data_IF_764028121329
#
_entry.id   IF_764028121329
#
_cell.length_a   1.000
_cell.length_b   1.000
_cell.length_c   1.000
_cell.angle_alpha   90.00
_cell.angle_beta   90.00
_cell.angle_gamma   90.00
#
_symmetry.space_group_name_H-M   'P 1'
#
loop_
_entity.id
_entity.type
_entity.pdbx_description
1 polymer ?
#
# COMPACT_ATOMS: atom_id res chain seq x y z
N UNK A 1 -33.03 18.30 -16.83
CA UNK A 1 -32.77 17.61 -17.41
C UNK A 1 -32.08 16.89 -15.89
N UNK A 2 -31.96 15.60 -15.20
CA UNK A 2 -30.94 15.74 -14.10
C UNK A 2 -29.98 14.06 -14.16
N UNK A 3 -29.02 14.62 -13.83
CA UNK A 3 -27.78 13.52 -14.45
C UNK A 3 -26.95 13.04 -12.56
N UNK A 4 -27.23 11.62 -12.49
CA UNK A 4 -26.11 11.40 -11.50
C UNK A 4 -24.75 10.88 -11.79
N UNK A 5 -23.80 11.48 -11.35
CA UNK A 5 -22.34 11.35 -11.63
C UNK A 5 -21.44 10.64 -10.74
N UNK A 6 -21.29 9.03 -10.43
CA UNK A 6 -20.69 8.83 -9.42
C UNK A 6 -19.51 7.76 -9.87
N UNK A 7 -18.57 7.94 -9.10
CA UNK A 7 -17.60 7.37 -8.86
C UNK A 7 -17.33 6.85 -7.51
N UNK A 8 -15.94 5.95 -6.89
CA UNK A 8 -15.61 5.67 -5.40
C UNK A 8 -15.17 6.47 -4.85
N UNK A 9 -15.04 7.48 -5.09
CA UNK A 9 -14.56 8.52 -4.43
C UNK A 9 -15.06 10.37 -4.76
N UNK A 10 -16.38 10.10 -5.58
CA UNK A 10 -17.05 11.09 -5.58
C UNK A 10 -18.68 10.82 -6.00
N UNK A 11 -19.46 11.79 -5.78
CA UNK A 11 -21.02 11.64 -6.30
C UNK A 11 -21.75 13.00 -6.08
N UNK A 12 -22.10 13.52 -7.33
CA UNK A 12 -22.88 14.60 -7.71
C UNK A 12 -24.12 14.36 -8.41
N UNK A 13 -24.92 15.25 -8.34
CA UNK A 13 -26.02 15.05 -8.83
C UNK A 13 -26.25 16.76 -9.57
N UNK A 14 -26.01 16.60 -11.15
CA UNK A 14 -26.24 18.01 -12.26
C UNK A 14 -27.80 17.78 -12.38
N UNK A 15 -28.00 19.44 -12.41
CA UNK A 15 -29.55 19.25 -13.02
C UNK A 15 -29.76 20.65 -13.63
N UNK A 16 -29.69 20.11 -15.21
CA UNK A 16 -30.08 21.17 -16.14
C UNK A 16 -31.19 21.93 -15.97
N UNK A 17 -31.39 23.38 -16.06
CA UNK A 17 -32.43 23.77 -16.19
C UNK A 17 -32.55 24.94 -16.80
N UNK A 18 -33.81 24.84 -17.65
CA UNK A 18 -33.64 25.87 -18.83
C UNK A 18 -35.05 26.81 -18.36
N UNK A 19 -34.95 28.16 -18.40
CA UNK A 19 -36.41 29.12 -18.33
C UNK A 19 -35.81 29.79 -19.71
N UNK A 20 -37.38 30.04 -20.49
CA UNK A 20 -37.32 30.51 -21.47
C UNK A 20 -37.61 32.03 -21.06
N UNK A 21 -37.32 33.17 -22.40
CA UNK A 21 -37.74 34.81 -22.28
C UNK A 21 -39.39 34.57 -22.34
N UNK A 22 -39.65 35.43 -21.11
CA UNK A 22 -41.33 36.09 -20.94
C UNK A 22 -41.83 34.94 -20.21
N UNK A 23 -41.24 33.84 -19.13
CA UNK A 23 -41.86 32.71 -18.67
C UNK A 23 -42.96 33.49 -17.40
N UNK A 24 -43.76 32.73 -16.73
CA UNK A 24 -44.57 32.77 -16.47
C UNK A 24 -43.95 33.39 -14.66
N UNK A 25 -44.58 34.48 -13.93
CA UNK A 25 -44.51 34.57 -12.39
C UNK A 25 -44.33 33.77 -11.61
N UNK A 26 -44.81 32.27 -11.75
CA UNK A 26 -44.80 31.18 -10.67
C UNK A 26 -43.57 30.41 -10.65
N UNK A 27 -42.24 30.56 -11.84
CA UNK A 27 -41.12 29.99 -12.21
C UNK A 27 -40.32 30.03 -10.62
N UNK A 28 -40.76 31.11 -9.88
CA UNK A 28 -39.50 31.24 -8.96
C UNK A 28 -40.31 30.41 -7.91
N UNK A 29 -41.42 30.27 -7.79
CA UNK A 29 -42.09 29.15 -6.46
C UNK A 29 -41.64 27.99 -6.87
N UNK A 30 -41.50 27.67 -8.09
CA UNK A 30 -40.98 26.44 -8.75
C UNK A 30 -40.09 25.77 -8.74
N UNK A 31 -38.93 27.16 -8.65
CA UNK A 31 -37.66 26.63 -8.64
C UNK A 31 -37.22 27.02 -6.63
N UNK A 32 -38.04 27.26 -5.77
CA UNK A 32 -38.12 27.04 -4.76
C UNK A 32 -38.12 25.87 -4.09
N UNK A 33 -39.60 25.40 -4.45
CA UNK A 33 -40.29 24.09 -4.37
C UNK A 33 -38.75 22.67 -4.95
N UNK A 34 -38.25 23.07 -6.03
CA UNK A 34 -36.90 21.98 -6.75
C UNK A 34 -35.87 22.30 -5.68
N UNK A 35 -35.46 23.40 -4.85
CA UNK A 35 -34.55 23.52 -4.25
C UNK A 35 -34.33 22.80 -2.99
N UNK A 36 -36.02 23.25 -2.68
CA UNK A 36 -36.41 22.47 -1.55
C UNK A 36 -35.99 20.69 -1.04
N UNK A 37 -36.38 20.30 -3.03
CA UNK A 37 -36.37 18.66 -2.29
C UNK A 37 -34.70 18.32 -2.84
N UNK A 38 -33.79 19.07 -3.55
CA UNK A 38 -32.40 19.31 -3.96
C UNK A 38 -31.73 19.04 -2.77
N UNK A 39 -31.83 19.98 -2.03
CA UNK A 39 -30.81 20.47 -1.11
C UNK A 39 -30.82 19.23 0.06
N UNK A 40 -32.47 18.89 0.13
CA UNK A 40 -32.85 17.81 1.15
C UNK A 40 -32.05 16.35 0.71
N UNK A 41 -31.85 16.05 -0.05
CA UNK A 41 -32.01 14.89 -1.12
C UNK A 41 -30.35 14.56 -1.15
N UNK A 42 -29.84 15.20 -1.67
CA UNK A 42 -28.73 15.14 -2.23
C UNK A 42 -26.92 16.07 -1.63
N UNK A 43 -26.24 15.59 -0.93
CA UNK A 43 -25.15 16.19 -0.47
C UNK A 43 -24.11 17.27 -1.49
N UNK A 44 -24.14 16.71 -2.39
CA UNK A 44 -23.57 17.86 -3.56
C UNK A 44 -24.32 17.21 -4.63
N UNK A 45 -24.22 18.81 -4.93
CA UNK A 45 -25.37 19.07 -6.49
C UNK A 45 -24.86 20.21 -7.24
N UNK A 46 -25.31 20.50 -8.35
CA UNK A 46 -24.88 21.28 -9.03
C UNK A 46 -26.21 21.64 -9.77
N UNK A 47 -26.53 22.70 -10.00
CA UNK A 47 -27.85 23.46 -10.89
C UNK A 47 -27.29 24.20 -11.79
N UNK A 48 -27.09 23.78 -13.75
CA UNK A 48 -26.74 24.53 -14.37
C UNK A 48 -27.95 24.89 -15.61
N UNK A 49 -27.64 26.10 -16.48
CA UNK A 49 -28.44 25.83 -17.79
C UNK A 49 -28.75 27.40 -17.53
N UNK A 50 -29.42 27.68 -18.51
CA UNK A 50 -29.64 29.38 -18.90
C UNK A 50 -31.00 29.63 -18.34
N UNK A 51 -31.23 30.57 -17.62
CA UNK A 51 -32.03 31.57 -17.13
C UNK A 51 -32.79 32.40 -17.61
N UNK A 52 -32.39 32.79 -18.69
CA UNK A 52 -32.66 34.20 -19.57
C UNK A 52 -33.28 35.15 -18.67
N UNK A 53 -31.93 35.26 -17.55
CA UNK A 53 -32.12 36.17 -16.45
C UNK A 53 -30.64 37.32 -16.87
N UNK A 54 -31.11 38.44 -16.86
CA UNK A 54 -29.86 39.53 -17.01
C UNK A 54 -29.32 39.47 -15.20
N UNK A 55 -28.35 38.94 -15.03
CA UNK A 55 -27.82 39.07 -13.72
C UNK A 55 -27.24 39.86 -13.06
N UNK A 56 -26.58 40.48 -14.57
CA UNK A 56 -25.59 41.57 -14.50
C UNK A 56 -26.25 43.14 -14.16
N UNK A 57 -27.64 43.33 -14.48
CA UNK A 57 -28.43 44.13 -14.17
C UNK A 57 -29.34 44.25 -13.19
N UNK A 58 -29.20 45.09 -12.21
CA UNK A 58 -30.50 44.57 -11.05
C UNK A 58 -31.88 45.27 -11.23
N UNK A 59 -32.42 44.58 -11.06
CA UNK A 59 -33.93 44.19 -11.44
C UNK A 59 -34.70 43.57 -10.42
N UNK A 60 -36.40 44.27 -10.00
CA UNK A 60 -36.77 42.95 -9.02
C UNK A 60 -36.58 41.70 -9.23
N UNK A 61 -36.84 41.21 -10.53
CA UNK A 61 -36.48 39.31 -10.64
C UNK A 61 -35.23 38.64 -9.95
N UNK A 62 -34.38 40.07 -10.38
CA UNK A 62 -32.96 39.42 -9.84
C UNK A 62 -32.78 39.59 -8.86
N UNK A 63 -33.44 40.27 -8.12
CA UNK A 63 -33.51 40.21 -6.31
C UNK A 63 -34.30 39.51 -6.00
N UNK A 64 -35.75 38.91 -6.22
CA UNK A 64 -36.07 38.19 -5.87
C UNK A 64 -35.18 36.23 -6.18
N UNK A 65 -34.43 36.36 -6.75
CA UNK A 65 -33.67 35.15 -7.26
C UNK A 65 -32.11 35.31 -6.57
N UNK A 66 -32.16 36.08 -5.73
CA UNK A 66 -30.49 36.01 -5.27
C UNK A 66 -30.97 36.07 -3.90
N UNK A 67 -32.31 36.50 -3.55
CA UNK A 67 -33.10 36.66 -2.32
C UNK A 67 -33.13 34.78 -2.35
N UNK A 68 -33.67 33.87 -2.90
CA UNK A 68 -33.59 32.91 -2.72
C UNK A 68 -32.48 31.94 -2.85
N UNK A 69 -31.71 32.26 -3.51
CA UNK A 69 -30.17 31.73 -3.28
C UNK A 69 -29.96 32.03 -1.74
N UNK A 70 -29.85 32.61 -1.58
CA UNK A 70 -29.73 33.23 -0.05
C UNK A 70 -29.88 32.29 0.95
N UNK A 71 -31.63 32.46 0.95
CA UNK A 71 -32.43 31.27 1.65
C UNK A 71 -31.67 30.32 1.51
N UNK A 72 -31.41 29.53 0.79
CA UNK A 72 -31.43 28.28 0.61
C UNK A 72 -29.93 27.93 0.66
N UNK A 73 -28.71 28.60 1.11
CA UNK A 73 -27.38 28.66 1.31
C UNK A 73 -26.76 28.19 -0.14
N UNK A 74 -27.19 28.77 -1.11
CA UNK A 74 -26.69 28.37 -2.32
C UNK A 74 -25.47 29.69 -2.93
N UNK A 75 -24.83 29.32 -4.14
CA UNK A 75 -24.06 30.56 -4.56
C UNK A 75 -23.93 30.27 -5.92
N UNK A 76 -24.43 31.22 -7.03
CA UNK A 76 -23.95 31.28 -8.66
C UNK A 76 -22.66 31.65 -8.50
N UNK A 77 -21.73 31.24 -9.55
CA UNK A 77 -20.60 31.19 -9.73
C UNK A 77 -20.21 31.97 -11.20
N UNK A 78 -21.36 32.43 -12.23
CA UNK A 78 -21.11 32.67 -13.26
C UNK A 78 -20.77 34.65 -13.04
N UNK A 79 -19.83 35.08 -13.35
CA UNK A 79 -19.88 36.36 -13.14
C UNK A 79 -19.01 37.40 -14.14
N UNK A 80 -19.45 36.80 -15.31
CA UNK A 80 -18.67 37.38 -16.43
C UNK A 80 -19.83 36.90 -17.77
N UNK A 81 -19.66 37.83 -18.92
CA UNK A 81 -20.73 37.62 -19.81
C UNK A 81 -20.37 36.17 -20.67
N UNK A 82 -21.56 35.57 -20.94
CA UNK A 82 -21.97 34.70 -21.51
C UNK A 82 -22.74 34.31 -22.71
N UNK A 83 -23.49 35.65 -23.11
CA UNK A 83 -24.16 35.85 -24.24
C UNK A 83 -23.23 36.82 -25.41
N UNK A 84 -23.56 36.69 -26.54
CA UNK A 84 -22.19 37.32 -27.35
C UNK A 84 -22.54 39.44 -27.61
N UNK A 85 -23.66 39.54 -26.90
CA UNK A 85 -24.50 40.71 -26.16
C UNK A 85 -24.12 41.08 -25.03
N UNK A 86 -23.67 40.84 -24.25
CA UNK A 86 -22.87 40.92 -23.23
C UNK A 86 -23.28 40.53 -21.79
N UNK A 87 -24.73 39.80 -21.90
CA UNK A 87 -25.26 39.44 -20.44
C UNK A 87 -25.00 38.13 -19.89
N UNK A 88 -25.56 38.13 -18.85
CA UNK A 88 -25.25 36.96 -17.87
C UNK A 88 -26.26 36.12 -17.87
N UNK A 89 -26.44 35.12 -18.61
CA UNK A 89 -28.13 34.15 -18.42
C UNK A 89 -27.29 33.02 -18.55
N UNK A 90 -26.50 32.34 -18.63
CA UNK A 90 -25.79 30.93 -18.23
C UNK A 90 -25.70 31.48 -16.42
N UNK A 91 -26.15 29.53 -15.79
CA UNK A 91 -26.14 30.30 -14.69
C UNK A 91 -25.15 28.67 -14.14
N UNK A 92 -24.25 28.61 -12.86
CA UNK A 92 -23.68 27.37 -12.40
C UNK A 92 -23.87 27.91 -10.80
N UNK A 93 -25.02 26.94 -10.54
CA UNK A 93 -25.58 26.99 -8.66
C UNK A 93 -24.71 25.86 -8.15
N UNK A 94 -24.06 26.01 -6.80
CA UNK A 94 -23.85 25.31 -5.89
C UNK A 94 -24.45 25.57 -4.44
N UNK A 95 -24.16 24.74 -3.39
CA UNK A 95 -24.25 25.11 -2.21
C UNK A 95 -22.78 25.81 -1.49
N UNK A 96 -23.16 27.12 -0.89
CA UNK A 96 -22.10 27.90 -0.35
C UNK A 96 -21.01 27.18 0.44
N UNK A 97 -21.32 26.03 0.67
CA UNK A 97 -19.97 24.92 1.32
C UNK A 97 -19.07 24.76 0.40
N UNK A 98 -19.97 24.07 -0.58
CA UNK A 98 -18.91 23.43 -2.13
C UNK A 98 -17.96 24.20 -2.17
N UNK A 99 -16.58 23.20 -1.71
CA UNK A 99 -15.41 23.63 -2.27
C UNK A 99 -14.59 23.08 -2.88
N UNK A 100 -15.18 22.19 -3.80
CA UNK A 100 -14.75 21.36 -4.93
C UNK A 100 -14.99 21.97 -6.22
N UNK A 101 -15.83 23.13 -6.36
CA UNK A 101 -15.94 24.01 -8.08
C UNK A 101 -15.03 25.11 -8.13
N UNK A 102 -13.91 25.09 -9.10
CA UNK A 102 -12.96 26.24 -9.64
C UNK A 102 -13.81 27.31 -10.40
N UNK A 103 -13.44 28.40 -10.01
CA UNK A 103 -13.86 29.33 -10.85
C UNK A 103 -14.51 29.34 -12.31
N UNK A 104 -15.41 29.44 -12.45
CA UNK A 104 -15.88 29.23 -14.18
C UNK A 104 -15.28 29.82 -14.98
N UNK A 105 -14.79 29.11 -15.95
CA UNK A 105 -14.09 30.43 -17.07
C UNK A 105 -14.98 30.05 -18.71
N UNK A 106 -14.83 31.18 -19.81
CA UNK A 106 -15.85 31.00 -20.47
C UNK A 106 -14.74 31.21 -21.89
N UNK A 107 -15.55 30.44 -22.92
CA UNK A 107 -14.54 30.08 -24.30
C UNK A 107 -15.50 30.19 -25.09
N UNK A 108 -15.01 30.90 -26.35
CA UNK A 108 -15.79 31.78 -27.19
C UNK A 108 -16.00 30.67 -28.48
N UNK A 109 -17.21 30.69 -28.91
CA UNK A 109 -17.88 29.55 -29.81
C UNK A 109 -18.33 29.86 -31.08
N UNK A 110 -18.80 29.25 -31.65
CA UNK A 110 -19.60 29.57 -33.22
C UNK A 110 -20.75 30.07 -32.68
N UNK A 111 -21.44 29.96 -31.59
CA UNK A 111 -22.89 30.31 -31.43
C UNK A 111 -22.84 31.68 -30.58
N UNK A 112 -24.15 32.48 -30.63
CA UNK A 112 -24.66 33.78 -29.85
C UNK A 112 -24.24 33.32 -27.88
N UNK A 113 -24.37 32.34 -27.92
CA UNK A 113 -24.08 31.79 -26.80
C UNK A 113 -22.96 31.36 -26.19
N UNK A 114 -21.51 32.01 -25.94
CA UNK A 114 -19.99 31.42 -25.13
C UNK A 114 -20.20 30.37 -24.43
N UNK A 115 -19.58 29.18 -24.44
CA UNK A 115 -19.12 27.71 -23.48
C UNK A 115 -18.88 28.45 -21.90
N UNK A 116 -18.96 28.20 -20.99
CA UNK A 116 -19.45 28.05 -19.80
C UNK A 116 -18.25 26.88 -19.63
N UNK A 117 -17.12 26.88 -18.74
CA UNK A 117 -16.68 25.74 -18.26
C UNK A 117 -16.32 25.62 -16.68
N UNK A 118 -16.82 24.70 -16.02
CA UNK A 118 -16.22 25.14 -14.29
C UNK A 118 -15.40 23.52 -14.33
N UNK A 119 -14.33 23.62 -13.17
CA UNK A 119 -14.01 22.48 -13.22
C UNK A 119 -13.83 21.73 -11.99
N UNK A 120 -14.03 20.36 -11.54
CA UNK A 120 -14.63 20.16 -10.23
C UNK A 120 -13.27 19.36 -9.97
N UNK A 121 -12.36 19.58 -9.02
CA UNK A 121 -11.59 18.79 -8.04
C UNK A 121 -12.08 17.71 -7.11
N UNK A 122 -12.19 16.58 -7.96
CA UNK A 122 -12.70 15.12 -7.69
C UNK A 122 -11.30 14.92 -6.67
N UNK A 123 -11.66 13.99 -5.57
CA UNK A 123 -10.69 12.98 -4.81
C UNK A 123 -10.30 11.92 -5.53
N UNK A 124 -9.01 11.59 -6.00
CA UNK A 124 -8.34 10.95 -7.10
C UNK A 124 -8.46 9.98 -5.92
N UNK A 125 -8.76 8.45 -6.11
CA UNK A 125 -8.12 6.77 -5.42
C UNK A 125 -6.84 6.84 -5.28
N UNK A 126 -6.03 6.76 -4.09
CA UNK A 126 -4.89 6.56 -3.83
C UNK A 126 -4.27 5.77 -4.85
N UNK A 127 -3.54 6.34 -5.69
CA UNK A 127 -2.84 5.68 -6.59
C UNK A 127 -1.93 4.37 -6.23
N UNK A 128 -2.58 2.89 -6.43
CA UNK A 128 -2.38 1.91 -5.53
C UNK A 128 -0.37 1.84 -5.61
N UNK A 129 0.30 1.85 -4.40
CA UNK A 129 1.71 1.81 -4.68
C UNK A 129 2.13 0.47 -4.89
N UNK A 130 2.86 0.71 -5.70
CA UNK A 130 3.29 -0.82 -6.80
C UNK A 130 4.71 -1.13 -5.48
N UNK A 131 4.53 -1.81 -5.00
CA UNK A 131 5.44 -2.46 -4.16
C UNK A 131 6.41 -3.06 -5.15
N UNK A 132 7.78 -2.61 -5.13
CA UNK A 132 8.64 -2.45 -5.93
C UNK A 132 9.97 -3.40 -4.92
N UNK A 133 9.96 -4.98 -4.99
CA UNK A 133 10.84 -5.40 -4.59
C UNK A 133 12.27 -5.54 -5.15
N UNK A 134 13.80 -5.63 -4.91
CA UNK A 134 14.69 -5.80 -5.71
C UNK A 134 14.91 -7.02 -4.90
N UNK A 135 15.73 -7.97 -5.71
CA UNK A 135 16.30 -9.50 -5.53
C UNK A 135 17.29 -9.52 -6.83
N UNK A 136 17.97 -10.16 -6.34
CA UNK A 136 19.64 -11.30 -7.62
C UNK A 136 18.76 -12.84 -6.79
N UNK A 137 18.90 -13.10 -8.53
CA UNK A 137 19.05 -14.84 -9.01
C UNK A 137 19.68 -15.36 -8.74
N UNK A 138 20.18 -15.25 -6.97
CA UNK A 138 21.24 -16.26 -7.09
C UNK A 138 21.41 -17.60 -7.58
N UNK A 139 20.72 -18.40 -7.11
CA UNK A 139 20.18 -19.84 -8.13
C UNK A 139 20.75 -19.87 -8.86
N UNK A 140 20.77 -18.83 -10.17
CA UNK A 140 21.02 -19.30 -11.41
C UNK A 140 21.83 -18.36 -11.84
N UNK A 141 23.09 -18.29 -10.59
CA UNK A 141 24.36 -18.32 -10.68
C UNK A 141 25.48 -19.11 -11.46
N UNK A 142 26.22 -19.06 -12.75
CA UNK A 142 27.28 -20.27 -13.07
C UNK A 142 27.83 -20.25 -12.31
N UNK A 143 28.48 -21.24 -11.10
CA UNK A 143 29.18 -21.22 -10.34
C UNK A 143 30.55 -21.50 -10.66
N UNK A 144 30.55 -22.27 -11.77
CA UNK A 144 31.99 -22.02 -12.22
C UNK A 144 32.38 -20.96 -12.98
N UNK A 145 31.75 -20.20 -13.75
CA UNK A 145 32.29 -19.03 -13.83
C UNK A 145 32.34 -17.69 -13.10
N UNK A 146 31.74 -18.24 -12.16
CA UNK A 146 31.72 -17.37 -11.07
C UNK A 146 33.17 -17.93 -10.01
N UNK A 147 33.08 -18.98 -9.76
CA UNK A 147 34.23 -19.42 -9.58
C UNK A 147 35.67 -18.56 -9.75
N UNK A 148 35.91 -18.89 -11.32
CA UNK A 148 37.14 -18.64 -11.71
C UNK A 148 37.04 -17.00 -11.82
N UNK A 149 35.97 -15.98 -11.96
CA UNK A 149 36.23 -14.85 -11.18
C UNK A 149 36.69 -14.43 -10.37
N UNK A 150 36.18 -14.96 -9.26
CA UNK A 150 36.50 -15.16 -8.03
C UNK A 150 38.17 -15.45 -7.31
N UNK A 151 39.38 -16.38 -8.68
CA UNK A 151 40.36 -16.79 -8.02
C UNK A 151 40.95 -15.90 -8.65
N UNK A 152 40.51 -15.22 -9.89
CA UNK A 152 41.18 -13.91 -10.57
C UNK A 152 41.21 -12.79 -9.71
N UNK A 153 40.44 -12.54 -9.40
CA UNK A 153 40.51 -10.92 -8.55
C UNK A 153 41.36 -10.76 -7.78
N UNK A 154 41.39 -9.37 -7.44
CA UNK A 154 42.38 -9.04 -6.97
C UNK A 154 42.29 -9.19 -5.41
N UNK A 155 41.26 -9.48 -5.01
CA UNK A 155 41.00 -10.09 -3.36
C UNK A 155 42.03 -11.38 -3.44
N UNK A 156 42.07 -12.46 -4.46
CA UNK A 156 43.26 -13.22 -4.22
C UNK A 156 44.30 -13.40 -4.65
N UNK A 157 44.77 -12.34 -6.14
CA UNK A 157 46.14 -12.39 -6.39
C UNK A 157 46.38 -11.52 -5.92
N UNK A 158 46.21 -10.05 -5.12
CA UNK A 158 46.22 -9.11 -4.36
C UNK A 158 45.66 -8.96 -3.49
N UNK A 159 45.56 -9.46 -2.00
CA UNK A 159 45.17 -8.61 -1.09
C UNK A 159 45.55 -8.03 -0.64
N UNK A 160 44.97 -6.51 0.25
CA UNK A 160 44.78 -5.70 1.11
C UNK A 160 46.10 -6.43 2.40
N UNK A 161 47.21 -5.78 2.69
CA UNK A 161 47.94 -6.12 4.27
C UNK A 161 46.78 -5.80 5.60
N UNK A 162 45.95 -4.51 5.50
CA UNK A 162 45.43 -3.69 6.50
C UNK A 162 44.09 -4.48 6.22
N UNK A 163 43.74 -5.28 7.79
CA UNK A 163 42.21 -5.38 7.80
C UNK A 163 41.08 -4.84 7.37
N UNK A 164 40.98 -3.32 7.64
CA UNK A 164 39.85 -2.19 6.91
C UNK A 164 40.11 -2.35 5.67
N UNK A 165 41.20 -2.22 5.15
CA UNK A 165 40.97 -2.17 3.76
C UNK A 165 40.84 -3.41 2.71
N UNK A 166 41.17 -4.76 3.00
CA UNK A 166 40.72 -5.65 3.17
C UNK A 166 39.30 -6.14 2.96
N UNK A 167 38.31 -5.62 4.38
CA UNK A 167 37.19 -6.06 4.16
C UNK A 167 36.99 -4.62 3.17
N UNK A 168 36.92 -3.73 2.81
CA UNK A 168 36.62 -2.82 1.65
C UNK A 168 36.65 -3.53 0.19
N UNK A 169 38.10 -4.43 0.13
CA UNK A 169 37.97 -4.87 -1.02
C UNK A 169 37.22 -6.34 -1.48
N UNK A 170 37.07 -6.66 -0.31
CA UNK A 170 36.16 -7.82 -0.22
C UNK A 170 35.00 -7.67 -0.78
N UNK A 171 34.49 -6.40 0.24
CA UNK A 171 32.86 -6.06 -0.20
C UNK A 171 32.44 -5.48 -1.83
N UNK A 172 33.23 -4.89 -2.41
CA UNK A 172 33.49 -4.29 -3.40
C UNK A 172 33.60 -5.18 -4.74
N UNK A 173 35.21 -6.09 -4.70
CA UNK A 173 34.64 -7.33 -5.75
C UNK A 173 33.45 -7.77 -5.12
N UNK A 174 33.59 -8.48 -4.44
CA UNK A 174 32.15 -9.17 -4.38
C UNK A 174 30.76 -8.77 -4.84
N UNK A 175 30.54 -6.94 -4.55
CA UNK A 175 29.76 -6.58 -4.94
C UNK A 175 29.89 -6.74 -6.76
N UNK A 176 30.89 -6.40 -7.25
CA UNK A 176 30.80 -6.47 -8.54
C UNK A 176 30.81 -7.76 -9.22
N UNK A 177 31.12 -8.69 -8.76
CA UNK A 177 31.03 -10.25 -9.15
C UNK A 177 29.62 -10.44 -9.07
N UNK A 178 28.60 -10.05 -8.24
CA UNK A 178 27.59 -10.44 -7.87
C UNK A 178 26.84 -9.71 -8.69
N UNK A 179 27.16 -8.53 -8.95
CA UNK A 179 26.87 -7.60 -10.26
C UNK A 179 26.98 -7.92 -12.20
N UNK A 180 27.91 -8.46 -11.96
CA UNK A 180 28.08 -9.60 -13.17
C UNK A 180 27.24 -10.54 -13.47
N UNK A 181 27.39 -11.40 -12.18
CA UNK A 181 26.68 -13.01 -12.27
C UNK A 181 25.26 -13.17 -12.22
N UNK A 182 25.12 -12.30 -11.18
CA UNK A 182 23.23 -11.87 -10.59
C UNK A 182 22.73 -10.67 -9.96
N UNK A 183 22.77 -9.39 -11.61
CA UNK A 183 22.76 -8.45 -11.39
C UNK A 183 21.03 -8.08 -10.88
N UNK A 184 21.00 -7.13 -10.39
CA UNK A 184 19.67 -6.71 -9.39
C UNK A 184 18.30 -6.76 -10.23
N UNK A 185 17.52 -7.23 -10.06
CA UNK A 185 16.26 -7.34 -10.54
C UNK A 185 15.33 -6.89 -10.04
N UNK A 186 14.36 -6.22 -10.36
CA UNK A 186 12.95 -5.76 -10.10
C UNK A 186 12.19 -6.64 -9.86
N UNK A 187 11.30 -6.76 -8.99
CA UNK A 187 9.19 -7.21 -9.41
C UNK A 187 8.47 -6.38 -8.48
N UNK A 188 7.92 -5.86 -9.52
CA UNK A 188 6.40 -5.44 -8.86
C UNK A 188 5.69 -6.87 -8.37
N UNK A 189 5.81 -6.40 -6.94
CA UNK A 189 4.58 -7.54 -6.05
C UNK A 189 3.34 -6.63 -5.71
N UNK A 190 2.44 -7.45 -6.14
CA UNK A 190 1.27 -7.01 -5.79
C UNK A 190 0.47 -7.75 -4.61
N UNK A 191 -0.01 -7.32 -3.52
CA UNK A 191 -0.66 -7.75 -2.48
C UNK A 191 -2.29 -7.35 -2.48
N UNK A 192 -2.89 -7.91 -2.32
CA UNK A 192 -4.44 -7.70 -1.81
C UNK A 192 -5.04 -7.86 -0.87
N UNK A 193 -5.47 -7.33 0.19
CA UNK A 193 -5.86 -7.30 1.38
C UNK A 193 -7.80 -7.16 1.17
N UNK A 194 -8.28 -7.87 1.83
CA UNK A 194 -9.65 -8.22 1.88
C UNK A 194 -10.45 -8.65 3.04
N UNK A 195 -11.32 -7.97 3.67
CA UNK A 195 -11.60 -8.31 5.20
C UNK A 195 -13.22 -9.12 4.48
N UNK A 196 -13.02 -10.25 5.54
CA UNK A 196 -14.28 -11.09 4.77
C UNK A 196 -15.38 -11.63 6.44
N UNK A 197 -16.19 -10.38 6.58
CA UNK A 197 -17.10 -10.82 7.53
C UNK A 197 -18.04 -11.48 7.02
N UNK A 198 -18.24 -12.82 8.31
CA UNK A 198 -19.33 -13.58 7.75
C UNK A 198 -20.75 -13.13 7.04
N UNK A 199 -21.68 -11.87 7.02
CA UNK A 199 -22.66 -11.93 6.69
C UNK A 199 -22.37 -12.05 5.34
N UNK A 200 -21.49 -11.07 4.73
CA UNK A 200 -20.97 -10.62 3.80
C UNK A 200 -19.81 -11.38 2.45
N UNK A 201 -19.63 -12.66 3.18
CA UNK A 201 -18.35 -13.11 2.91
C UNK A 201 -19.12 -13.63 1.51
N UNK A 202 -19.59 -13.95 1.27
CA UNK A 202 -19.93 -14.09 -0.67
C UNK A 202 -19.80 -12.68 -1.49
N UNK A 203 -20.65 -11.51 -1.22
CA UNK A 203 -19.99 -10.49 -1.91
C UNK A 203 -18.77 -9.90 -1.44
N UNK A 204 -17.87 -10.23 -0.41
CA UNK A 204 -16.54 -9.79 -0.44
C UNK A 204 -15.68 -10.85 -1.33
N UNK A 205 -15.95 -11.91 -1.49
CA UNK A 205 -15.26 -13.13 -1.94
C UNK A 205 -15.66 -12.81 -3.72
N UNK A 206 -16.55 -12.17 -4.11
CA UNK A 206 -17.26 -11.62 -5.73
C UNK A 206 -16.29 -10.45 -5.87
N UNK A 207 -16.07 -9.55 -4.70
CA UNK A 207 -15.77 -8.66 -5.16
C UNK A 207 -13.88 -8.60 -5.48
N UNK A 208 -13.34 -9.87 -4.41
CA UNK A 208 -12.13 -10.23 -4.59
C UNK A 208 -11.81 -10.73 -5.80
N UNK A 209 -12.86 -11.30 -6.51
CA UNK A 209 -13.17 -12.30 -8.15
C UNK A 209 -12.56 -11.58 -8.66
N UNK A 210 -13.48 -10.64 -8.61
CA UNK A 210 -13.45 -9.38 -9.81
C UNK A 210 -12.43 -8.23 -9.55
N UNK A 211 -11.66 -7.99 -8.53
CA UNK A 211 -10.34 -7.12 -8.52
C UNK A 211 -9.46 -7.91 -9.11
N UNK A 212 -8.97 -9.26 -8.70
CA UNK A 212 -8.21 -10.12 -9.20
C UNK A 212 -8.60 -10.60 -10.96
N UNK A 213 -9.67 -10.21 -11.24
CA UNK A 213 -9.42 -10.03 -13.06
C UNK A 213 -9.52 -9.40 -13.17
N UNK A 214 -9.48 -8.31 -12.91
CA UNK A 214 -9.27 -6.44 -13.24
C UNK A 214 -7.18 -6.93 -13.32
N UNK A 215 -6.72 -7.14 -12.07
CA UNK A 215 -5.43 -7.10 -12.03
C UNK A 215 -5.04 -7.63 -13.06
N UNK A 216 -5.41 -9.28 -13.61
CA UNK A 216 -4.94 -9.89 -14.20
C UNK A 216 -4.92 -9.54 -15.80
N UNK A 217 -6.18 -8.84 -16.20
CA UNK A 217 -6.30 -7.90 -17.20
C UNK A 217 -5.37 -6.70 -17.61
N UNK A 218 -4.81 -6.21 -16.53
CA UNK A 218 -4.09 -4.85 -16.29
C UNK A 218 -2.65 -5.71 -16.80
N UNK A 219 -2.26 -7.00 -16.13
CA UNK A 219 -0.88 -7.39 -16.33
C UNK A 219 -0.84 -7.87 -17.63
N UNK A 220 -1.86 -8.35 -18.05
CA UNK A 220 -1.64 -8.93 -19.23
C UNK A 220 -1.60 -7.55 -20.44
N UNK A 221 -2.22 -6.94 -20.55
CA UNK A 221 -2.16 -5.34 -20.91
C UNK A 221 -0.75 -4.49 -21.03
N UNK A 222 -0.12 -4.94 -19.66
CA UNK A 222 1.41 -4.54 -19.59
C UNK A 222 2.26 -5.87 -19.35
N UNK A 223 2.05 -6.91 -20.45
CA UNK A 223 2.64 -7.64 -21.02
C UNK A 223 3.27 -8.66 -20.12
N UNK A 224 2.34 -8.74 -19.05
CA UNK A 224 3.10 -9.42 -17.72
C UNK A 224 2.04 -10.34 -17.34
N UNK A 225 2.47 -11.59 -17.09
CA UNK A 225 1.80 -13.36 -16.86
C UNK A 225 1.64 -13.57 -15.46
N UNK A 226 -0.01 -13.66 -14.84
CA UNK A 226 0.04 -13.25 -13.12
C UNK A 226 0.10 -15.21 -13.25
N UNK A 227 1.22 -15.57 -12.58
CA UNK A 227 1.63 -17.08 -11.95
C UNK A 227 0.46 -17.63 -11.26
N UNK A 228 -0.91 -18.72 -11.34
CA UNK A 228 -1.51 -19.10 -10.50
C UNK A 228 -1.49 -19.76 -9.80
N UNK A 229 -0.37 -20.71 -10.69
CA UNK A 229 0.43 -21.89 -9.42
C UNK A 229 1.09 -21.84 -8.21
N UNK A 230 1.83 -20.31 -8.47
CA UNK A 230 2.39 -19.79 -7.32
C UNK A 230 1.41 -18.25 -6.29
N UNK A 231 0.68 -18.42 -6.81
CA UNK A 231 -0.57 -17.21 -6.37
C UNK A 231 -1.16 -18.19 -4.99
N UNK A 232 -0.53 -18.08 -3.57
CA UNK A 232 -1.27 -18.51 -2.86
C UNK A 232 -2.12 -17.66 -2.01
N UNK A 233 -3.41 -18.09 -1.25
CA UNK A 233 -4.09 -17.25 -0.36
C UNK A 233 -4.11 -18.04 0.45
N UNK A 234 -3.88 -16.94 2.22
CA UNK A 234 -4.63 -17.38 3.25
C UNK A 234 -5.58 -16.34 4.17
N UNK A 235 -5.97 -17.19 4.82
CA UNK A 235 -7.25 -16.62 5.60
C UNK A 235 -6.23 -16.44 6.78
N UNK A 236 -6.59 -15.49 7.95
CA UNK A 236 -5.80 -14.98 8.88
C UNK A 236 -7.32 -15.19 9.87
N UNK A 237 -7.26 -15.89 11.31
CA UNK A 237 -8.75 -15.18 12.10
C UNK A 237 -8.36 -16.15 13.01
N UNK A 238 -9.40 -16.69 13.99
CA UNK A 238 -9.65 -17.81 14.60
C UNK A 238 -10.29 -18.68 14.35
N UNK A 239 -10.00 -20.00 14.59
CA UNK A 239 -10.22 -21.24 14.34
C UNK A 239 -11.68 -21.16 13.97
N UNK A 240 -12.39 -20.35 14.77
CA UNK A 240 -14.03 -20.34 15.30
C UNK A 240 -14.78 -20.03 14.24
N UNK A 241 -14.16 -18.40 13.91
CA UNK A 241 -14.34 -17.71 12.40
C UNK A 241 -14.00 -18.44 11.08
N UNK A 242 -12.85 -18.66 11.01
CA UNK A 242 -12.15 -19.64 9.65
C UNK A 242 -13.43 -20.63 9.38
N UNK A 243 -13.50 -21.61 10.54
CA UNK A 243 -15.09 -22.90 10.54
C UNK A 243 -15.81 -22.05 10.29
N UNK A 244 -16.45 -20.76 9.90
CA UNK A 244 -17.36 -20.09 9.52
C UNK A 244 -17.44 -20.18 7.88
N UNK A 245 -16.37 -20.39 7.67
CA UNK A 245 -16.38 -19.78 5.61
C UNK A 245 -15.45 -20.98 4.87
N UNK A 246 -15.42 -22.26 6.12
CA UNK A 246 -15.52 -23.54 5.16
C UNK A 246 -16.21 -23.73 3.87
N UNK A 247 -17.67 -23.13 4.03
CA UNK A 247 -18.81 -24.06 2.92
C UNK A 247 -18.59 -22.51 2.11
N UNK A 248 -17.56 -21.61 1.86
CA UNK A 248 -17.34 -20.73 0.62
C UNK A 248 -16.07 -21.11 -0.07
N UNK A 249 -15.46 -22.49 0.27
CA UNK A 249 -14.23 -23.24 -0.27
C UNK A 249 -14.61 -24.55 -0.81
N UNK A 250 -14.00 -24.77 -2.24
CA UNK A 250 -13.46 -23.71 -2.61
C UNK A 250 -13.73 -23.22 -4.03
N UNK A 251 -12.89 -21.95 -4.16
CA UNK A 251 -13.20 -20.81 -4.58
C UNK A 251 -13.01 -20.81 -6.30
N UNK A 252 -13.61 -20.36 -7.64
CA UNK A 252 -12.48 -20.12 -8.55
C UNK A 252 -12.21 -18.57 -8.52
N UNK A 253 -10.90 -18.70 -8.35
CA UNK A 253 -9.82 -17.35 -8.69
C UNK A 253 -9.43 -17.75 -9.28
N UNK A 254 -9.30 -16.51 -11.11
CA UNK A 254 -8.50 -16.69 -11.78
C UNK A 254 -8.84 -18.25 -13.02
N UNK A 255 -9.84 -19.03 -12.83
CA UNK A 255 -10.20 -19.61 -13.41
C UNK A 255 -9.12 -21.36 -12.79
N UNK A 256 -8.69 -21.29 -11.48
CA UNK A 256 -8.08 -22.10 -11.16
C UNK A 256 -9.21 -22.20 -9.98
N UNK A 257 -9.63 -23.20 -9.15
CA UNK A 257 -9.67 -23.83 -7.81
C UNK A 257 -8.95 -23.32 -6.80
N UNK A 258 -9.24 -22.33 -5.74
CA UNK A 258 -8.00 -22.17 -4.82
C UNK A 258 -8.61 -22.73 -3.71
N UNK A 259 -7.93 -23.01 -2.71
CA UNK A 259 -8.76 -23.60 -1.28
C UNK A 259 -7.24 -22.49 -0.20
N UNK A 260 -7.85 -21.96 1.11
CA UNK A 260 -6.67 -21.13 1.77
C UNK A 260 -5.96 -22.45 2.21
N UNK A 261 -4.37 -21.28 2.15
CA UNK A 261 -3.05 -22.41 2.59
C UNK A 261 -3.04 -21.90 4.10
N UNK A 262 -2.83 -22.75 5.15
CA UNK A 262 -2.27 -22.98 6.19
C UNK A 262 -1.00 -22.03 6.69
N UNK A 263 -0.55 -21.73 5.95
CA UNK A 263 0.83 -20.78 5.98
C UNK A 263 1.37 -20.33 4.82
N UNK A 264 1.41 -19.07 4.44
CA UNK A 264 2.32 -18.73 3.27
C UNK A 264 3.46 -18.32 3.33
N UNK A 265 4.28 -17.83 2.71
CA UNK A 265 5.64 -17.45 3.05
C UNK A 265 5.66 -15.64 2.24
N UNK A 266 5.60 -15.31 2.60
CA UNK A 266 6.16 -13.63 1.52
C UNK A 266 7.44 -12.96 2.26
N UNK A 267 8.20 -12.60 1.24
CA UNK A 267 9.11 -12.20 1.18
C UNK A 267 10.24 -12.72 2.35
N UNK A 268 10.12 -13.89 2.49
CA UNK A 268 10.34 -14.90 2.95
C UNK A 268 10.51 -14.90 4.68
N UNK A 269 9.25 -14.30 5.18
CA UNK A 269 8.29 -14.50 5.99
C UNK A 269 7.08 -15.78 6.14
N UNK A 270 7.31 -16.51 7.17
CA UNK A 270 5.99 -17.28 7.06
C UNK A 270 4.78 -16.72 7.92
N UNK A 271 3.77 -16.29 7.48
CA UNK A 271 2.63 -16.26 7.99
C UNK A 271 1.37 -17.30 8.09
N UNK A 272 1.11 -17.67 9.00
CA UNK A 272 0.60 -18.97 9.43
C UNK A 272 -1.24 -18.10 9.60
N UNK A 273 -1.75 -19.01 9.63
CA UNK A 273 -3.57 -18.75 9.52
C UNK A 273 -3.80 -18.56 11.18
N UNK A 274 -3.16 -18.61 12.42
CA UNK A 274 -3.45 -17.92 13.01
C UNK A 274 -2.94 -17.01 13.96
N UNK A 275 -1.33 -16.53 12.77
CA UNK A 275 -1.04 -15.56 12.60
C UNK A 275 -0.30 -15.21 14.27
N UNK A 276 0.29 -16.11 14.69
CA UNK A 276 1.09 -16.28 15.70
C UNK A 276 2.67 -16.86 15.38
N UNK A 277 3.10 -16.96 14.18
CA UNK A 277 4.48 -16.79 13.91
C UNK A 277 5.21 -17.93 14.07
N UNK A 278 4.64 -18.90 14.93
CA UNK A 278 5.31 -20.10 15.74
C UNK A 278 6.13 -21.02 14.41
N UNK A 279 5.70 -21.28 13.43
CA UNK A 279 6.41 -21.76 12.11
C UNK A 279 7.63 -20.77 11.34
N UNK A 280 7.12 -19.94 11.42
CA UNK A 280 8.55 -18.78 11.27
C UNK A 280 9.62 -18.88 12.31
N UNK A 281 9.01 -18.39 13.70
CA UNK A 281 10.10 -18.72 14.65
C UNK A 281 11.00 -19.98 14.54
N UNK A 282 10.13 -21.16 14.27
CA UNK A 282 10.61 -22.21 14.92
C UNK A 282 11.85 -22.66 13.65
N UNK A 283 11.51 -21.95 12.38
CA UNK A 283 12.41 -22.19 11.09
C UNK A 283 13.69 -21.25 11.38
N UNK A 284 13.56 -19.94 11.87
CA UNK A 284 14.48 -19.55 12.60
C UNK A 284 15.30 -19.57 13.40
N UNK A 285 15.11 -20.30 14.55
CA UNK A 285 15.91 -20.72 15.59
C UNK A 285 16.17 -22.32 14.89
N UNK A 286 15.86 -22.68 13.96
CA UNK A 286 16.72 -24.11 13.64
C UNK A 286 17.42 -23.62 12.59
N UNK A 287 17.57 -22.51 12.07
CA UNK A 287 18.62 -22.18 11.08
C UNK A 287 20.03 -21.28 12.21
N UNK A 288 19.13 -20.60 13.55
CA UNK A 288 20.33 -20.11 14.20
C UNK A 288 21.03 -21.19 14.56
N UNK A 289 20.44 -22.00 15.35
CA UNK A 289 21.49 -23.30 16.34
C UNK A 289 21.82 -24.50 14.99
N UNK A 290 22.08 -24.19 13.52
CA UNK A 290 22.60 -25.17 12.59
C UNK A 290 23.67 -24.34 12.59
N UNK A 291 23.75 -22.99 12.29
CA UNK A 291 25.22 -21.92 11.82
C UNK A 291 26.06 -22.02 13.35
N UNK A 292 25.21 -21.85 14.60
CA UNK A 292 25.87 -21.66 15.96
C UNK A 292 26.59 -23.00 16.41
N UNK A 293 25.97 -24.17 15.87
CA UNK A 293 26.93 -25.38 15.71
C UNK A 293 28.10 -25.70 15.10
N UNK A 294 27.58 -25.33 13.83
CA UNK A 294 29.46 -24.64 12.52
C UNK A 294 30.07 -24.00 12.89
N UNK A 295 29.69 -22.75 13.55
CA UNK A 295 30.91 -21.55 14.97
C UNK A 295 31.43 -22.41 15.87
N UNK A 296 30.60 -23.57 16.56
CA UNK A 296 31.19 -24.04 17.57
C UNK A 296 32.55 -24.82 16.90
N UNK A 297 32.09 -25.84 15.99
CA UNK A 297 33.23 -26.78 15.83
C UNK A 297 34.85 -25.89 15.17
N UNK A 298 34.56 -24.78 14.83
CA UNK A 298 35.71 -23.75 14.06
C UNK A 298 36.22 -23.04 14.94
N UNK A 299 35.27 -22.82 16.11
CA UNK A 299 35.75 -21.76 17.01
C UNK A 299 36.84 -22.08 17.92
N UNK A 300 37.32 -22.56 17.82
CA UNK A 300 38.61 -23.08 18.35
C UNK A 300 40.21 -22.38 17.33
N UNK A 301 39.83 -22.56 16.38
CA UNK A 301 41.01 -21.87 15.26
C UNK A 301 40.92 -20.30 15.22
N UNK A 302 39.62 -19.83 15.79
CA UNK A 302 39.51 -18.36 15.47
C UNK A 302 39.57 -17.26 16.31
N UNK A 303 40.74 -16.43 16.32
CA UNK A 303 40.12 -15.27 16.82
C UNK A 303 39.01 -14.39 17.21
N UNK A 304 38.99 -13.64 18.39
CA UNK A 304 37.97 -13.45 18.85
C UNK A 304 36.96 -12.17 18.14
N UNK A 305 37.65 -11.03 17.29
CA UNK A 305 37.22 -10.31 16.46
C UNK A 305 36.73 -11.36 15.23
N UNK A 306 37.27 -12.56 14.90
CA UNK A 306 36.65 -13.01 13.54
C UNK A 306 35.46 -13.74 14.03
N UNK A 307 35.50 -14.51 14.86
CA UNK A 307 34.55 -15.09 15.33
C UNK A 307 33.33 -14.08 15.64
N UNK A 308 33.75 -13.01 16.42
CA UNK A 308 32.57 -11.67 16.02
C UNK A 308 31.71 -11.78 15.18
N UNK A 309 32.67 -11.58 13.81
CA UNK A 309 31.91 -11.21 12.59
C UNK A 309 31.23 -12.01 11.87
N UNK A 310 31.61 -13.35 11.88
CA UNK A 310 31.19 -14.44 11.34
C UNK A 310 30.08 -14.84 12.47
N UNK A 311 30.18 -14.83 13.75
CA UNK A 311 28.35 -14.66 14.25
C UNK A 311 27.55 -13.87 13.82
N UNK A 312 28.08 -12.57 13.91
CA UNK A 312 26.86 -11.60 13.77
C UNK A 312 26.52 -11.59 12.11
N UNK A 313 27.37 -11.98 10.87
CA UNK A 313 26.71 -12.26 10.12
C UNK A 313 26.05 -13.46 9.39
N UNK A 314 26.28 -15.16 10.48
CA UNK A 314 25.48 -15.82 10.22
C UNK A 314 24.21 -15.85 11.01
N UNK A 315 24.41 -15.67 12.42
CA UNK A 315 23.18 -15.73 13.19
C UNK A 315 22.14 -13.94 13.49
N UNK A 316 22.94 -12.99 14.13
CA UNK A 316 22.01 -12.19 14.42
C UNK A 316 21.77 -11.27 13.38
N UNK A 317 22.50 -11.93 12.02
CA UNK A 317 20.98 -11.07 10.99
C UNK A 317 20.21 -11.69 10.19
N UNK A 318 19.91 -12.81 10.53
CA UNK A 318 18.85 -14.01 10.68
C UNK A 318 17.98 -13.48 11.66
N UNK A 319 18.43 -12.80 12.98
CA UNK A 319 17.63 -12.72 14.29
C UNK A 319 17.13 -11.25 13.77
N UNK A 320 17.53 -9.99 13.22
CA UNK A 320 17.37 -8.71 12.90
C UNK A 320 16.60 -8.89 12.08
N UNK A 321 16.31 -9.78 10.74
CA UNK A 321 15.69 -9.56 9.85
C UNK A 321 14.03 -9.81 10.10
N UNK A 322 12.66 -8.74 9.57
CA UNK A 322 11.76 -8.73 9.96
C UNK A 322 11.02 -8.71 11.55
N UNK A 323 12.48 -8.49 12.41
CA UNK A 323 11.89 -8.55 13.91
C UNK A 323 10.88 -7.94 14.59
N UNK A 324 10.96 -6.58 13.43
CA UNK A 324 9.40 -5.79 13.55
C UNK A 324 8.26 -6.45 13.90
N UNK A 325 8.15 -7.31 13.15
CA UNK A 325 6.80 -8.71 13.26
C UNK A 325 6.73 -9.22 14.32
N UNK A 326 7.63 -9.40 15.16
CA UNK A 326 7.26 -10.15 16.28
C UNK A 326 7.03 -9.09 17.75
N UNK A 327 6.64 -8.23 17.11
CA UNK A 327 5.92 -7.05 18.07
C UNK A 327 4.25 -7.74 18.74
N UNK A 328 4.30 -7.86 19.79
CA UNK A 328 3.59 -8.26 20.66
C UNK A 328 3.14 -9.64 20.81
N UNK A 329 4.84 -10.82 20.07
CA UNK A 329 4.13 -12.01 20.30
C UNK A 329 4.49 -12.80 21.62
N UNK A 330 4.01 -13.34 22.09
CA UNK A 330 4.25 -14.54 23.26
C UNK A 330 5.36 -14.87 23.67
N UNK A 331 5.53 -14.71 24.98
CA UNK A 331 7.24 -14.39 25.54
C UNK A 331 7.62 -15.83 25.58
N UNK A 332 7.23 -16.74 25.68
CA UNK A 332 7.54 -17.91 25.29
C UNK A 332 8.74 -18.89 24.30
N UNK A 333 7.60 -17.51 23.34
CA UNK A 333 8.24 -17.70 21.59
C UNK A 333 9.50 -16.60 21.46
N UNK A 334 8.98 -15.68 21.99
CA UNK A 334 10.70 -14.96 22.17
C UNK A 334 11.54 -15.56 22.77
N UNK A 335 11.54 -15.99 23.90
CA UNK A 335 12.45 -16.49 24.72
C UNK A 335 13.21 -17.70 23.96
N UNK A 336 12.69 -18.40 23.14
CA UNK A 336 12.94 -19.28 21.99
C UNK A 336 14.33 -18.91 20.89
N UNK A 337 13.96 -17.47 20.40
CA UNK A 337 15.24 -16.92 19.98
C UNK A 337 16.00 -16.43 20.94
N UNK A 338 15.89 -15.67 22.48
CA UNK A 338 16.34 -14.98 23.28
C UNK A 338 17.91 -16.68 23.20
N UNK A 339 17.32 -17.57 23.56
CA UNK A 339 17.96 -18.69 23.39
C UNK A 339 18.99 -19.04 22.46
N UNK A 340 19.10 -18.76 21.47
CA UNK A 340 19.77 -18.64 20.19
C UNK A 340 20.99 -17.56 20.68
N UNK A 341 19.94 -16.24 20.89
CA UNK A 341 21.34 -15.59 21.13
C UNK A 341 22.10 -16.08 22.48
N UNK A 342 21.85 -16.49 23.30
CA UNK A 342 22.59 -16.26 24.66
C UNK A 342 23.32 -17.91 24.30
N UNK A 343 22.87 -18.88 23.75
CA UNK A 343 24.07 -19.96 23.04
C UNK A 343 24.85 -19.37 22.42
N UNK A 344 24.89 -18.28 21.48
CA UNK A 344 25.68 -17.96 20.25
C UNK A 344 26.55 -16.88 21.21
N UNK A 345 26.67 -16.46 21.94
CA UNK A 345 26.61 -15.64 23.24
C UNK A 345 28.25 -16.57 23.88
N UNK A 346 27.74 -17.56 24.63
CA UNK A 346 28.43 -18.93 24.76
C UNK A 346 29.99 -19.16 24.10
N UNK A 347 28.70 -19.24 22.29
CA UNK A 347 29.74 -20.27 21.52
C UNK A 347 30.66 -19.19 21.37
N UNK A 348 30.70 -17.44 21.33
CA UNK A 348 31.96 -16.74 20.54
C UNK A 348 32.67 -16.48 21.55
N UNK A 349 32.20 -16.79 23.20
CA UNK A 349 32.91 -16.26 24.17
C UNK A 349 33.89 -17.40 24.48
N UNK A 350 33.44 -18.69 24.09
CA UNK A 350 34.11 -20.34 24.37
C UNK A 350 33.69 -20.16 25.98
N UNK A 351 32.50 -19.67 26.88
CA UNK A 351 32.49 -19.60 27.73
C UNK A 351 31.66 -21.00 28.15
N UNK A 352 31.66 -21.92 29.39
CA UNK A 352 31.08 -23.23 29.89
C UNK A 352 29.45 -23.17 29.44
N UNK A 353 29.05 -24.05 29.25
CA UNK A 353 27.57 -24.40 28.70
C UNK A 353 26.60 -23.50 29.94
N UNK A 354 26.49 -23.90 31.31
CA UNK A 354 25.91 -23.44 32.69
C UNK A 354 26.38 -22.00 32.54
N UNK A 355 27.24 -21.41 32.15
CA UNK A 355 27.64 -20.04 32.75
C UNK A 355 26.31 -19.07 32.37
N UNK A 356 26.34 -18.49 33.77
CA UNK A 356 25.28 -16.89 33.91
C UNK A 356 25.58 -16.09 32.89
N UNK A 357 24.16 -16.22 31.81
CA UNK A 357 23.98 -15.85 30.81
C UNK A 357 24.87 -14.11 30.43
N UNK A 358 25.96 -14.47 29.99
CA UNK A 358 26.63 -12.48 29.78
C UNK A 358 25.48 -11.56 29.19
N UNK A 359 25.52 -10.50 29.63
CA UNK A 359 24.60 -9.63 30.16
C UNK A 359 24.57 -9.46 28.57
N UNK A 360 23.23 -9.08 27.62
CA UNK A 360 23.84 -8.40 26.13
C UNK A 360 24.22 -7.20 25.80
N UNK A 361 24.89 -6.66 26.85
CA UNK A 361 25.69 -5.90 26.96
C UNK A 361 27.18 -6.27 26.52
N UNK A 362 27.76 -7.37 26.24
CA UNK A 362 28.78 -8.08 25.24
C UNK A 362 28.49 -8.03 23.88
N UNK A 363 27.67 -7.58 23.11
CA UNK A 363 27.23 -7.30 21.88
C UNK A 363 26.41 -5.99 21.70
N UNK A 364 26.07 -4.97 22.64
CA UNK A 364 25.37 -4.10 23.07
C UNK A 364 25.06 -3.64 21.58
N UNK A 365 26.24 -3.01 20.72
CA UNK A 365 26.11 -1.98 19.58
C UNK A 365 25.21 -2.89 18.15
N UNK A 366 24.61 -3.89 18.36
CA UNK A 366 23.92 -4.51 17.39
C UNK A 366 22.76 -5.00 17.70
N UNK A 367 22.43 -4.99 19.05
CA UNK A 367 20.61 -5.64 19.63
C UNK A 367 20.13 -4.74 20.42
N UNK A 368 20.46 -3.50 19.98
CA UNK A 368 19.76 -2.37 21.15
C UNK A 368 18.17 -2.41 20.43
N UNK A 369 18.03 -2.57 19.08
CA UNK A 369 16.66 -2.52 18.66
C UNK A 369 15.55 -3.82 19.62
N UNK A 370 16.16 -5.14 19.03
CA UNK A 370 15.37 -6.19 19.91
C UNK A 370 15.13 -6.23 21.11
N UNK A 371 16.18 -5.48 21.61
CA UNK A 371 16.30 -5.17 23.39
C UNK A 371 15.11 -3.91 23.70
N UNK A 372 15.33 -3.13 23.09
CA UNK A 372 14.16 -2.08 23.12
C UNK A 372 12.43 -2.19 22.87
N UNK A 373 11.90 -3.70 21.31
CA UNK A 373 11.25 -4.06 21.46
C UNK A 373 10.60 -5.46 22.88
N UNK A 374 11.85 -5.66 23.67
CA UNK A 374 11.76 -6.97 24.69
C UNK A 374 11.37 -6.22 25.82
N UNK A 375 12.02 -4.94 26.05
CA UNK A 375 11.48 -4.40 27.33
C UNK A 375 10.29 -3.31 27.00
N UNK A 376 9.45 -3.13 25.99
CA UNK A 376 8.55 -2.56 25.99
C UNK A 376 7.58 -3.11 26.70
N UNK A 377 7.33 -4.97 26.43
CA UNK A 377 6.78 -5.73 27.06
C UNK A 377 6.45 -5.87 28.52
N UNK A 378 7.30 -4.87 29.22
CA UNK A 378 6.93 -5.13 30.89
C UNK A 378 5.66 -3.81 31.16
N UNK A 379 4.80 -4.08 30.39
CA UNK A 379 3.59 -3.28 31.18
C UNK A 379 2.14 -4.33 31.29
#
# INVERSE_FOLDING_TARGET
MCLNISNSCFSGHFICIYRPPGHPANFFEQFQDLLENVITIHSDFYIVGDFNLHLDTPSATTTIFNDILASFDTTQHVNFPTHIHGHWLDIIITRSSCKNIQTPTVVDGLSDHNTVIANLKVRTAPAVSKHNVFYRAFHSINIAAFMADITTSNLVTHPREHLSELYKQYHQILKTLLDKHAPIKTKSVSQIYISLPTPDACRSLNQLRDCLQDVSLWMKNSKLKLNANKTEFIIIGTVTQRAKLDGFFPTHILNQSVTPAPSVSNLGVNFDESFNFKQHISKTCRCCFYHIRDLRRIRRFLSLSVAKTIATALVSSRLDYCNSLLYNTANKDIARLQRAQNCLARVFTRSPRFSIALAPCALSHYFQDLHNILSSTRI
#
